data_IF_490227239177
#
_entry.id   IF_490227239177
#
_cell.length_a   1.000
_cell.length_b   1.000
_cell.length_c   1.000
_cell.angle_alpha   90.00
_cell.angle_beta   90.00
_cell.angle_gamma   90.00
#
_symmetry.space_group_name_H-M   'P 1'
#
loop_
_entity.id
_entity.type
_entity.pdbx_description
1 polymer ?
#
# COMPACT_ATOMS: atom_id res chain seq x y z
N UNK A 1 -9.44 17.95 6.66
CA UNK A 1 -8.58 18.33 6.89
C UNK A 1 -7.36 16.95 6.73
N UNK A 2 -6.75 17.02 6.31
CA UNK A 2 -6.02 16.11 6.07
C UNK A 2 -5.04 16.38 6.91
N UNK A 3 -3.94 14.76 7.31
CA UNK A 3 -3.09 14.93 8.31
C UNK A 3 -1.85 14.94 7.45
N UNK A 4 -1.15 15.31 7.59
CA UNK A 4 0.67 15.45 6.95
C UNK A 4 1.19 14.05 7.26
N UNK A 5 1.94 13.77 5.94
CA UNK A 5 2.33 12.39 6.14
C UNK A 5 3.28 12.56 6.77
N UNK A 6 4.09 11.08 7.63
CA UNK A 6 5.09 11.46 8.09
C UNK A 6 5.88 11.15 7.51
N UNK A 7 7.30 11.73 8.35
CA UNK A 7 8.91 11.80 7.93
C UNK A 7 9.26 10.42 7.77
N UNK A 8 9.48 10.43 6.66
CA UNK A 8 10.41 8.96 5.85
C UNK A 8 10.98 8.58 7.10
N UNK A 9 11.67 9.06 7.68
CA UNK A 9 12.65 8.67 8.83
C UNK A 9 11.98 7.80 9.99
N UNK A 10 10.46 8.77 9.92
CA UNK A 10 10.11 7.81 11.64
C UNK A 10 9.25 6.53 10.84
N UNK A 11 8.88 6.29 9.44
CA UNK A 11 8.84 5.10 9.14
C UNK A 11 10.18 3.69 9.11
N UNK A 12 11.13 4.13 9.59
CA UNK A 12 12.03 3.23 9.41
C UNK A 12 12.38 2.66 10.64
N UNK A 13 12.31 1.31 10.59
CA UNK A 13 12.16 0.48 11.68
C UNK A 13 13.64 -0.20 12.20
N UNK A 14 14.74 0.09 10.98
CA UNK A 14 15.56 -0.37 10.88
C UNK A 14 15.93 -2.01 10.39
N UNK A 15 17.09 -2.92 10.69
CA UNK A 15 17.07 -4.04 9.56
C UNK A 15 16.81 -5.43 10.21
N UNK A 16 16.83 -6.41 9.98
CA UNK A 16 16.64 -7.78 9.99
C UNK A 16 17.01 -8.62 9.29
N UNK A 17 17.73 -10.17 10.01
CA UNK A 17 18.73 -10.64 9.75
C UNK A 17 17.95 -11.90 9.10
N UNK A 18 17.83 -12.17 8.28
CA UNK A 18 16.82 -13.52 7.68
C UNK A 18 17.63 -15.18 8.15
N UNK A 19 16.63 -15.34 8.69
CA UNK A 19 17.30 -16.62 9.18
C UNK A 19 17.34 -17.97 8.54
N UNK A 20 17.61 -19.00 9.07
CA UNK A 20 18.08 -19.88 7.87
C UNK A 20 17.18 -20.76 7.66
N UNK A 21 15.97 -20.79 7.96
CA UNK A 21 14.62 -21.39 7.74
C UNK A 21 13.87 -20.43 7.42
N UNK A 22 14.21 -18.89 7.13
CA UNK A 22 13.14 -17.99 6.26
C UNK A 22 12.79 -17.19 7.01
N UNK A 23 13.38 -16.91 8.49
CA UNK A 23 12.13 -16.42 9.54
C UNK A 23 13.10 -14.74 9.45
N UNK A 24 12.42 -14.07 9.79
CA UNK A 24 12.74 -12.71 10.32
C UNK A 24 12.33 -12.07 11.66
N UNK A 25 12.61 -11.15 12.23
CA UNK A 25 12.03 -10.49 13.54
C UNK A 25 11.32 -9.42 12.88
N UNK A 26 10.27 -9.14 13.05
CA UNK A 26 10.01 -7.82 13.05
C UNK A 26 9.80 -6.77 13.80
N UNK A 27 10.68 -5.77 13.95
CA UNK A 27 11.22 -5.31 14.97
C UNK A 27 9.53 -4.40 15.88
N UNK A 28 9.95 -4.42 17.34
CA UNK A 28 9.11 -4.22 17.95
C UNK A 28 8.83 -2.83 17.97
N UNK A 29 9.36 -2.07 17.58
CA UNK A 29 8.69 -0.82 17.07
C UNK A 29 7.20 -0.98 16.12
N UNK A 30 8.17 -1.50 14.94
CA UNK A 30 7.03 -1.81 13.86
C UNK A 30 5.87 -2.80 14.44
N UNK A 31 5.90 -3.54 15.08
CA UNK A 31 4.32 -4.24 15.87
C UNK A 31 3.98 -3.28 16.72
N UNK A 32 4.40 -2.38 17.25
CA UNK A 32 3.97 -1.34 17.92
C UNK A 32 2.94 -0.81 16.85
N UNK A 33 3.56 0.13 16.12
CA UNK A 33 3.37 1.19 15.03
C UNK A 33 2.19 0.51 14.71
N UNK A 34 1.98 -0.58 14.00
CA UNK A 34 1.22 -1.43 13.13
C UNK A 34 0.04 -2.22 14.10
N UNK A 35 0.29 -2.54 15.79
CA UNK A 35 -0.78 -3.22 15.82
C UNK A 35 -0.47 -4.96 15.81
N UNK A 36 0.97 -5.18 15.89
CA UNK A 36 0.70 -6.54 15.16
C UNK A 36 1.25 -7.15 16.31
N UNK A 37 0.19 -8.63 16.57
CA UNK A 37 0.04 -8.98 18.05
C UNK A 37 0.52 -10.51 17.72
N UNK A 38 1.33 -11.69 18.55
CA UNK A 38 1.09 -13.17 18.47
C UNK A 38 -0.15 -13.59 17.84
N UNK A 39 -0.22 -14.42 16.53
CA UNK A 39 -1.33 -14.68 16.33
C UNK A 39 -1.89 -14.36 15.42
N UNK A 40 -1.30 -13.24 14.65
CA UNK A 40 -1.94 -12.10 13.73
C UNK A 40 -1.88 -13.05 12.46
N UNK A 41 -3.00 -12.59 11.58
CA UNK A 41 -2.33 -13.27 10.49
C UNK A 41 -1.96 -12.66 9.32
N UNK A 42 -0.94 -12.30 8.79
CA UNK A 42 -0.25 -11.46 7.89
C UNK A 42 -0.27 -11.56 6.74
N UNK A 43 -0.61 -10.87 5.55
CA UNK A 43 -0.26 -11.05 4.22
C UNK A 43 0.66 -11.03 3.74
N UNK A 44 1.59 -11.53 2.75
CA UNK A 44 2.84 -10.98 2.47
C UNK A 44 2.86 -11.15 1.17
N UNK A 45 3.16 -10.17 -0.03
CA UNK A 45 3.32 -9.73 -1.09
C UNK A 45 4.66 -9.23 -1.36
N UNK A 46 4.51 -10.00 -2.62
CA UNK A 46 6.15 -9.33 -3.64
C UNK A 46 5.47 -7.77 -4.20
N UNK A 47 6.02 -6.81 -4.13
CA UNK A 47 5.48 -5.79 -4.41
C UNK A 47 5.40 -6.05 -5.86
N UNK A 48 4.42 -5.20 -6.94
CA UNK A 48 4.53 -5.26 -8.07
C UNK A 48 5.42 -4.72 -9.03
N UNK A 49 5.58 -3.46 -8.96
CA UNK A 49 6.73 -2.38 -9.15
C UNK A 49 7.95 -2.71 -9.14
N UNK A 50 8.10 -3.30 -8.04
CA UNK A 50 9.31 -3.73 -7.13
C UNK A 50 10.19 -5.05 -6.93
N UNK A 51 10.67 -6.05 -7.74
CA UNK A 51 10.46 -7.50 -7.37
C UNK A 51 11.41 -7.57 -6.27
N UNK A 52 11.88 -6.95 -5.56
CA UNK A 52 12.79 -6.91 -4.81
C UNK A 52 11.92 -6.95 -3.40
N UNK A 53 11.09 -6.12 -3.79
CA UNK A 53 10.16 -5.33 -2.21
C UNK A 53 9.12 -6.42 -1.98
N UNK A 54 8.99 -6.94 -0.96
CA UNK A 54 8.21 -7.43 -0.33
C UNK A 54 7.07 -6.57 1.15
N UNK A 55 5.94 -6.92 0.88
CA UNK A 55 5.16 -6.26 1.76
C UNK A 55 4.35 -7.16 2.76
N UNK A 56 4.57 -6.54 3.80
CA UNK A 56 3.47 -7.35 4.59
C UNK A 56 2.31 -6.59 5.50
N UNK A 57 1.21 -6.81 5.33
CA UNK A 57 0.19 -6.31 5.92
C UNK A 57 -0.83 -7.30 7.05
N UNK A 58 -1.53 -6.62 8.30
CA UNK A 58 -2.20 -7.25 8.39
C UNK A 58 -3.68 -7.93 7.87
N UNK A 59 -4.28 -8.54 7.95
CA UNK A 59 -5.42 -8.99 7.53
C UNK A 59 -6.34 -8.21 7.22
N UNK A 60 -7.08 -7.44 7.73
CA UNK A 60 -7.64 -6.54 8.23
C UNK A 60 -7.55 -5.24 7.36
N UNK A 61 -6.20 -4.81 7.42
CA UNK A 61 -6.02 -3.38 7.01
C UNK A 61 -5.83 -3.30 5.77
N UNK A 62 -5.66 -5.01 5.10
CA UNK A 62 -5.11 -5.41 3.71
C UNK A 62 -6.71 -5.34 2.99
N UNK A 63 -7.87 -5.74 3.65
CA UNK A 63 -9.11 -5.57 3.17
C UNK A 63 -9.66 -4.33 3.18
N UNK A 64 -9.37 -3.33 4.10
CA UNK A 64 -9.98 -2.02 3.68
C UNK A 64 -8.65 -1.45 2.94
N UNK A 65 -7.59 -1.41 2.54
CA UNK A 65 -7.09 -1.12 1.34
C UNK A 65 -7.67 -1.62 0.26
N UNK A 66 -7.87 -2.72 0.12
CA UNK A 66 -8.46 -3.28 -1.37
C UNK A 66 -9.34 -2.63 -1.59
N UNK A 67 -10.34 -2.65 -0.43
CA UNK A 67 -11.98 -1.66 -0.42
C UNK A 67 -11.52 -0.31 -1.04
N UNK A 68 -10.97 0.24 -0.87
CA UNK A 68 -9.98 1.68 -1.12
C UNK A 68 -9.67 1.53 -2.35
N UNK A 69 -8.94 0.85 -2.58
CA UNK A 69 -8.34 0.33 -3.65
C UNK A 69 -9.71 0.44 -5.20
N UNK A 70 -10.78 -0.29 -4.53
CA UNK A 70 -11.79 -0.47 -5.66
C UNK A 70 -12.50 0.60 -6.08
N UNK A 71 -12.95 1.40 -5.06
CA UNK A 71 -13.44 2.39 -5.10
C UNK A 71 -12.57 3.79 -6.03
N UNK A 72 -11.55 3.73 -5.69
CA UNK A 72 -10.77 4.65 -6.17
C UNK A 72 -10.78 4.30 -8.26
N UNK A 73 -10.53 3.02 -7.86
CA UNK A 73 -10.48 2.35 -9.50
C UNK A 73 -11.71 2.63 -10.06
N UNK A 74 -13.12 2.52 -9.39
CA UNK A 74 -14.81 2.89 -10.01
C UNK A 74 -14.62 4.54 -10.25
N UNK A 75 -14.24 5.14 -9.68
CA UNK A 75 -13.77 6.90 -10.10
C UNK A 75 -12.95 7.16 -11.15
N UNK A 76 -11.81 6.41 -11.09
CA UNK A 76 -10.90 6.58 -11.94
C UNK A 76 -11.97 6.15 -13.88
N UNK A 77 -12.49 4.92 -13.32
CA UNK A 77 -13.17 4.74 -14.37
C UNK A 77 -13.86 5.27 -14.95
N UNK A 78 -15.47 5.87 -13.83
CA UNK A 78 -16.01 6.96 -14.34
C UNK A 78 -15.43 7.99 -15.24
N UNK A 79 -14.27 8.75 -14.86
CA UNK A 79 -13.49 9.53 -15.11
C UNK A 79 -13.28 9.74 -16.84
N UNK A 80 -12.28 8.57 -16.65
CA UNK A 80 -11.90 8.47 -17.97
C UNK A 80 -13.38 7.60 -19.00
N UNK A 81 -14.28 7.04 -18.89
CA UNK A 81 -15.60 6.86 -19.80
C UNK A 81 -15.94 8.36 -20.43
N UNK A 82 -15.57 9.04 -18.81
CA UNK A 82 -16.39 10.27 -19.42
C UNK A 82 -15.22 11.22 -20.80
N UNK A 83 -14.40 10.69 -20.09
CA UNK A 83 -13.28 11.78 -21.12
C UNK A 83 -13.08 11.05 -22.64
N UNK A 84 -13.37 9.74 -22.71
CA UNK A 84 -13.52 9.32 -23.85
C UNK A 84 -14.85 9.30 -24.57
N UNK A 85 -15.73 9.81 -23.90
CA UNK A 85 -16.77 10.10 -24.53
C UNK A 85 -16.97 11.31 -25.19
N UNK A 86 -16.04 12.42 -24.11
CA UNK A 86 -16.10 13.50 -24.55
C UNK A 86 -14.43 14.24 -25.50
N UNK A 87 -14.24 13.21 -26.31
CA UNK A 87 -12.75 13.49 -26.99
C UNK A 87 -12.06 15.16 -26.89
N UNK A 88 -13.47 15.64 -27.45
CA UNK A 88 -12.93 17.21 -27.81
C UNK A 88 -12.24 18.10 -25.83
N UNK A 89 -12.44 17.57 -25.11
CA UNK A 89 -12.39 17.96 -23.71
C UNK A 89 -10.60 17.45 -23.24
N UNK A 90 -10.87 16.23 -23.95
CA UNK A 90 -9.34 16.06 -23.72
C UNK A 90 -7.87 16.13 -24.20
N UNK A 91 -8.67 16.64 -25.69
CA UNK A 91 -7.78 17.38 -26.14
C UNK A 91 -6.94 18.82 -25.78
N UNK A 92 -7.89 19.39 -25.24
CA UNK A 92 -7.21 20.58 -24.72
C UNK A 92 -5.81 20.78 -24.33
N UNK A 93 -5.28 19.73 -23.50
CA UNK A 93 -4.43 19.45 -22.95
C UNK A 93 -3.19 19.24 -23.58
N UNK A 94 -3.41 18.67 -25.00
CA UNK A 94 -2.47 18.26 -25.65
C UNK A 94 -1.95 19.60 -25.88
N UNK A 95 -1.82 20.25 -26.44
CA UNK A 95 -0.55 21.27 -26.66
C UNK A 95 -0.19 22.14 -26.01
#
# INVERSE_FOLDING_TARGET
MSRPLPDVEACFYGSATLGERGQIVVPAEARKDCDIHPGDKLLVFRHPMHPGMLVISKFGDMQEFIEHMKRAADVANRHMTEILANPDDSETEKE
#
